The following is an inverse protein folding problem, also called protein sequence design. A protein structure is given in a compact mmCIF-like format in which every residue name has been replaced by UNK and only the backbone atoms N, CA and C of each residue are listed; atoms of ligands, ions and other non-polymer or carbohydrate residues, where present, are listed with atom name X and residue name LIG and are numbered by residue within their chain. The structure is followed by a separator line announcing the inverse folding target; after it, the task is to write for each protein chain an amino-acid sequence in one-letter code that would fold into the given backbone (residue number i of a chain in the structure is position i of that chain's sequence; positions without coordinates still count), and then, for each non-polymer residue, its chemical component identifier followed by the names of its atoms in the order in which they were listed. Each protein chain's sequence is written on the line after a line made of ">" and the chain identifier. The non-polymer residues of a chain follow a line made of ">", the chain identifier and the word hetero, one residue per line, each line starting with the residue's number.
data_IF_164434232452
#
_entry.id   IF_164434232452
#
_cell.length_a   1.000
_cell.length_b   1.000
_cell.length_c   1.000
_cell.angle_alpha   90.00
_cell.angle_beta   90.00
_cell.angle_gamma   90.00
#
_symmetry.space_group_name_H-M   'P 1'
#
loop_
_entity.id
_entity.type
_entity.pdbx_description
1 polymer ?
#
# COMPACT_ATOMS: atom_id res chain seq x y z
N UNK A 1 -0.60 -20.29 86.21
CA UNK A 1 -0.09 -18.77 85.84
C UNK A 1 0.84 -19.17 85.05
N UNK A 2 0.58 -19.64 83.82
CA UNK A 2 1.79 -19.96 82.58
C UNK A 2 1.38 -19.63 81.19
N UNK A 3 -0.20 -19.62 81.09
CA UNK A 3 -0.90 -19.35 79.83
C UNK A 3 -0.85 -18.43 78.92
N UNK A 4 -1.00 -16.94 79.70
CA UNK A 4 -0.90 -15.59 79.33
C UNK A 4 0.32 -15.53 78.05
N UNK A 5 1.38 -16.22 78.78
CA UNK A 5 2.64 -15.57 77.66
C UNK A 5 2.70 -15.60 75.95
N UNK A 6 2.53 -17.01 76.23
CA UNK A 6 2.52 -17.41 74.97
C UNK A 6 1.57 -17.28 73.94
N UNK A 7 0.42 -16.74 74.26
CA UNK A 7 -0.33 -16.25 73.22
C UNK A 7 -0.18 -14.96 72.76
N UNK A 8 0.58 -13.67 73.35
CA UNK A 8 0.64 -12.63 72.87
C UNK A 8 1.98 -12.41 71.78
N UNK A 9 3.19 -13.72 72.01
CA UNK A 9 4.27 -13.87 71.31
C UNK A 9 3.67 -14.69 69.62
N UNK A 10 2.84 -15.33 69.85
CA UNK A 10 1.89 -15.67 68.37
C UNK A 10 1.38 -14.84 67.61
N UNK A 11 0.65 -13.82 68.41
CA UNK A 11 -0.19 -12.68 67.80
C UNK A 11 0.72 -11.80 66.88
N UNK A 12 2.26 -11.51 67.73
CA UNK A 12 3.15 -10.54 67.24
C UNK A 12 3.43 -11.59 65.94
N UNK A 13 3.72 -12.37 66.05
CA UNK A 13 4.43 -13.46 64.94
C UNK A 13 3.54 -13.32 63.80
N UNK A 14 2.32 -13.25 63.85
CA UNK A 14 1.30 -13.54 62.58
C UNK A 14 0.89 -12.28 62.39
N UNK A 15 1.40 -10.99 63.03
CA UNK A 15 1.05 -9.74 62.43
C UNK A 15 2.31 -9.08 61.74
N UNK A 16 3.51 -9.57 61.68
CA UNK A 16 4.82 -9.59 61.40
C UNK A 16 4.54 -10.00 60.49
N UNK A 17 4.27 -11.49 59.79
CA UNK A 17 4.22 -11.82 58.73
C UNK A 17 3.07 -11.61 57.89
N UNK A 18 2.16 -10.97 58.52
CA UNK A 18 1.18 -10.49 57.28
C UNK A 18 1.68 -9.24 56.47
N UNK A 19 2.32 -8.34 57.67
CA UNK A 19 2.95 -6.90 56.91
C UNK A 19 3.75 -7.19 55.72
N UNK A 20 5.00 -8.57 55.93
CA UNK A 20 6.02 -8.61 54.94
C UNK A 20 5.50 -8.73 53.61
N UNK A 21 4.59 -9.96 53.90
CA UNK A 21 3.70 -10.58 52.71
C UNK A 21 3.24 -9.30 51.89
N UNK A 22 2.56 -8.21 52.66
CA UNK A 22 1.48 -6.98 52.01
C UNK A 22 2.52 -5.81 51.19
N UNK A 23 3.76 -5.67 51.95
CA UNK A 23 4.61 -5.16 51.20
C UNK A 23 5.56 -5.94 50.03
N UNK A 24 5.50 -7.23 50.09
CA UNK A 24 6.10 -7.54 48.70
C UNK A 24 5.20 -7.65 47.87
N UNK A 25 4.20 -7.95 47.98
CA UNK A 25 2.90 -7.53 46.87
C UNK A 25 2.75 -6.88 46.21
N UNK A 26 3.27 -5.77 47.34
CA UNK A 26 2.42 -3.69 46.53
C UNK A 26 4.19 -3.72 45.84
N UNK A 27 5.16 -4.19 46.33
CA UNK A 27 6.58 -4.26 45.26
C UNK A 27 6.76 -4.85 44.44
N UNK A 28 5.88 -5.88 44.06
CA UNK A 28 5.75 -6.52 42.69
C UNK A 28 4.90 -6.21 42.08
N UNK A 29 3.74 -5.88 42.18
CA UNK A 29 2.36 -4.70 41.73
C UNK A 29 3.04 -3.44 41.37
N UNK A 30 4.35 -2.80 42.07
CA UNK A 30 4.84 -2.09 40.92
C UNK A 30 5.57 -1.76 40.14
N UNK A 31 6.50 -3.25 40.44
CA UNK A 31 7.48 -3.52 39.20
C UNK A 31 6.78 -3.93 37.94
N UNK A 32 5.67 -4.69 37.70
CA UNK A 32 4.71 -4.86 37.03
C UNK A 32 4.50 -3.93 36.28
N UNK A 33 3.70 -2.87 37.11
CA UNK A 33 3.11 -1.51 36.60
C UNK A 33 4.65 -0.61 35.96
N UNK A 34 5.46 -0.65 36.36
CA UNK A 34 6.59 0.06 35.36
C UNK A 34 7.47 -0.48 34.31
N UNK A 35 6.98 -1.55 34.08
CA UNK A 35 7.65 -2.67 32.86
C UNK A 35 6.62 -3.23 31.49
N UNK A 36 5.15 -2.14 32.24
CA UNK A 36 4.25 -1.93 30.74
C UNK A 36 4.70 -1.14 30.12
N UNK A 37 5.29 0.48 31.12
CA UNK A 37 4.92 1.22 30.25
C UNK A 37 6.61 1.80 29.85
N UNK A 38 7.38 0.35 30.13
CA UNK A 38 8.83 0.84 28.91
C UNK A 38 8.37 -0.09 28.10
N UNK A 39 7.17 -0.75 27.77
CA UNK A 39 6.77 -1.65 26.51
C UNK A 39 5.83 -1.22 25.64
N UNK A 40 5.43 0.20 25.74
CA UNK A 40 4.74 0.95 24.87
C UNK A 40 5.44 0.73 23.62
N UNK A 41 4.73 -0.13 22.93
CA UNK A 41 5.74 -0.26 21.39
C UNK A 41 5.37 1.05 20.52
N UNK A 42 6.67 1.10 20.76
CA UNK A 42 6.82 2.55 19.26
C UNK A 42 5.79 2.00 18.37
N UNK A 43 5.15 2.58 18.16
CA UNK A 43 4.20 2.97 17.00
C UNK A 43 4.43 3.87 16.01
N UNK A 44 5.79 3.34 15.87
CA UNK A 44 6.15 4.24 14.44
C UNK A 44 4.85 4.29 13.70
N UNK A 45 4.55 5.48 14.39
CA UNK A 45 3.26 5.69 12.84
C UNK A 45 4.14 6.19 11.85
N UNK A 46 3.58 5.18 11.10
CA UNK A 46 4.58 4.83 9.77
C UNK A 46 4.17 6.20 9.11
N UNK A 47 4.81 6.82 9.11
CA UNK A 47 5.13 8.76 8.40
C UNK A 47 4.29 8.06 7.48
N UNK A 48 3.09 8.13 6.79
CA UNK A 48 2.61 7.57 5.59
C UNK A 48 3.67 8.66 4.53
N UNK A 49 4.33 8.05 3.75
CA UNK A 49 4.87 8.65 2.71
C UNK A 49 3.75 9.69 1.71
N UNK A 50 4.52 10.99 2.61
CA UNK A 50 3.79 12.09 1.80
C UNK A 50 4.04 12.16 0.25
N UNK A 51 3.30 11.06 -0.89
CA UNK A 51 3.91 11.46 -2.39
C UNK A 51 3.55 12.19 -3.06
N UNK A 52 4.58 12.65 -3.96
CA UNK A 52 4.36 13.67 -5.32
C UNK A 52 4.42 13.20 -6.48
N UNK A 53 3.97 14.17 -7.52
CA UNK A 53 3.90 13.71 -8.52
C UNK A 53 5.70 13.77 -9.01
N UNK A 54 6.41 13.96 -8.26
CA UNK A 54 7.87 14.15 -8.50
C UNK A 54 8.79 12.55 -7.86
N UNK A 55 7.69 11.98 -7.30
CA UNK A 55 8.23 10.17 -7.08
C UNK A 55 7.79 9.09 -8.13
N UNK A 56 7.15 10.29 -9.25
CA UNK A 56 7.03 8.87 -10.58
C UNK A 56 7.20 9.59 -11.61
N UNK A 57 9.05 10.00 -11.78
CA UNK A 57 9.94 10.14 -12.68
C UNK A 57 10.34 9.61 -13.41
N UNK A 58 10.91 9.87 -14.77
CA UNK A 58 11.86 8.90 -15.61
C UNK A 58 11.05 7.80 -16.22
N UNK A 59 12.44 7.48 -16.66
CA UNK A 59 11.89 5.69 -17.26
C UNK A 59 11.22 4.57 -16.47
N UNK A 60 10.09 3.97 -17.43
CA UNK A 60 9.78 2.88 -16.92
C UNK A 60 9.52 1.71 -17.63
N UNK A 61 9.49 0.39 -17.39
CA UNK A 61 9.07 -0.96 -18.27
C UNK A 61 8.01 -1.09 -17.88
N UNK A 62 7.14 -0.58 -18.82
CA UNK A 62 5.72 -1.49 -19.00
C UNK A 62 4.87 -2.68 -18.88
N UNK A 63 4.60 -3.11 -17.81
CA UNK A 63 3.67 -4.57 -18.71
C UNK A 63 2.51 -4.90 -17.84
N UNK A 64 1.37 -5.20 -18.74
CA UNK A 64 -0.21 -5.34 -18.52
C UNK A 64 -0.34 -6.39 -19.56
N UNK A 65 -1.64 -7.29 -18.69
CA UNK A 65 -2.26 -7.83 -19.15
C UNK A 65 -3.68 -7.72 -19.05
N UNK A 66 -4.23 -8.72 -19.62
CA UNK A 66 -6.10 -8.86 -19.21
C UNK A 66 -7.01 -8.95 -20.81
N UNK A 67 -7.81 -8.29 -20.95
CA UNK A 67 -8.71 -8.70 -22.34
C UNK A 67 -9.39 -7.72 -22.83
N UNK A 68 -10.00 -7.50 -24.12
CA UNK A 68 -10.81 -7.02 -24.59
C UNK A 68 -11.81 -7.56 -24.99
N UNK A 69 -13.24 -6.55 -24.95
CA UNK A 69 -14.43 -7.22 -25.79
C UNK A 69 -14.63 -6.34 -26.63
N UNK A 70 -15.73 -6.89 -28.02
CA UNK A 70 -15.97 -5.86 -29.03
C UNK A 70 -15.21 -5.49 -30.33
N UNK A 71 -13.83 -6.12 -30.24
CA UNK A 71 -12.86 -5.94 -31.04
C UNK A 71 -13.42 -6.56 -32.92
N UNK A 72 -13.40 -5.79 -33.22
CA UNK A 72 -13.82 -6.51 -34.94
C UNK A 72 -15.25 -6.89 -34.98
N UNK A 73 -16.09 -6.45 -34.53
CA UNK A 73 -17.66 -6.95 -34.86
C UNK A 73 -18.31 -8.59 -33.85
N UNK A 74 -17.09 -8.80 -32.95
CA UNK A 74 -17.46 -9.68 -32.16
C UNK A 74 -17.46 -9.87 -30.73
N UNK A 75 -18.79 -10.16 -29.89
CA UNK A 75 -18.71 -10.08 -28.72
C UNK A 75 -17.76 -10.89 -28.04
N UNK A 76 -16.81 -11.53 -28.41
CA UNK A 76 -16.13 -12.20 -27.45
C UNK A 76 -14.93 -11.59 -26.73
N UNK A 77 -14.55 -11.97 -25.86
CA UNK A 77 -13.48 -11.88 -25.07
C UNK A 77 -11.77 -12.06 -25.95
N UNK A 78 -11.54 -11.04 -25.83
CA UNK A 78 -9.87 -11.59 -26.50
C UNK A 78 -8.98 -11.46 -25.38
N UNK A 79 -7.46 -12.00 -25.52
CA UNK A 79 -6.79 -11.80 -24.81
C UNK A 79 -6.02 -10.51 -25.31
N UNK A 80 -5.22 -9.92 -24.08
CA UNK A 80 -4.50 -8.33 -24.17
C UNK A 80 -3.51 -8.75 -23.68
N UNK A 81 -2.05 -8.47 -24.50
CA UNK A 81 -1.03 -7.79 -23.27
C UNK A 81 -0.48 -6.72 -23.91
N UNK A 82 0.33 -6.49 -22.79
CA UNK A 82 1.29 -4.92 -23.36
C UNK A 82 2.57 -4.71 -22.97
N UNK A 83 3.46 -4.92 -23.11
CA UNK A 83 4.82 -4.45 -23.18
C UNK A 83 5.83 -3.11 -24.08
N UNK A 84 6.30 -2.32 -22.94
CA UNK A 84 6.91 -1.24 -23.46
C UNK A 84 7.95 -0.43 -22.67
N UNK A 85 7.66 1.19 -23.07
CA UNK A 85 8.43 2.23 -22.23
C UNK A 85 7.30 2.83 -21.97
N UNK A 86 7.98 3.64 -20.67
CA UNK A 86 6.66 4.77 -20.60
C UNK A 86 8.23 5.60 -19.81
N UNK A 87 7.65 7.16 -20.16
CA UNK A 87 8.45 7.76 -19.69
C UNK A 87 7.82 9.09 -19.19
N UNK A 88 8.02 9.44 -17.51
CA UNK A 88 7.22 10.21 -16.59
C UNK A 88 8.11 12.03 -16.63
N UNK A 89 7.41 12.98 -16.83
CA UNK A 89 8.14 14.52 -17.11
C UNK A 89 7.13 15.27 -15.63
N UNK A 90 7.38 14.76 -14.35
CA UNK A 90 7.26 15.69 -13.64
C UNK A 90 6.93 17.30 -13.56
N UNK A 91 7.88 17.94 -14.14
CA UNK A 91 7.65 19.06 -14.40
C UNK A 91 6.46 19.77 -15.16
N UNK A 92 6.03 19.01 -15.73
CA UNK A 92 4.82 18.98 -16.88
C UNK A 92 3.63 18.38 -16.34
N UNK A 93 3.33 17.68 -15.80
CA UNK A 93 2.57 16.53 -15.13
C UNK A 93 2.14 15.64 -16.57
N UNK A 94 3.43 15.49 -17.12
CA UNK A 94 2.91 14.34 -19.04
C UNK A 94 3.89 13.19 -18.81
N UNK A 95 3.57 12.40 -19.47
CA UNK A 95 3.82 11.11 -19.46
C UNK A 95 3.62 10.96 -21.60
N UNK A 96 5.10 10.06 -21.71
CA UNK A 96 5.05 9.32 -23.08
C UNK A 96 5.52 7.94 -23.32
N UNK A 97 4.35 7.19 -23.69
CA UNK A 97 4.63 5.89 -23.50
C UNK A 97 4.81 5.35 -25.30
N UNK A 98 5.45 3.79 -25.24
CA UNK A 98 6.05 3.59 -26.56
C UNK A 98 5.41 1.80 -26.33
N UNK A 99 4.11 1.34 -26.57
CA UNK A 99 4.04 -0.12 -26.40
C UNK A 99 3.71 -0.41 -27.53
N UNK A 100 4.26 -1.98 -27.57
CA UNK A 100 3.53 -3.29 -28.15
C UNK A 100 2.36 -3.50 -27.73
N UNK A 101 1.11 -3.49 -28.24
CA UNK A 101 0.00 -4.17 -27.10
C UNK A 101 -0.37 -5.40 -28.25
N UNK A 102 -0.68 -6.26 -27.71
CA UNK A 102 -0.81 -7.94 -28.60
C UNK A 102 -2.51 -7.95 -28.30
N UNK A 103 -3.27 -7.94 -29.32
CA UNK A 103 -4.24 -8.51 -28.88
C UNK A 103 -5.43 -9.72 -29.81
N UNK A 104 -5.35 -10.54 -29.56
CA UNK A 104 -5.89 -11.55 -30.11
C UNK A 104 -5.23 -11.95 -31.08
N UNK A 105 -3.71 -12.19 -30.55
CA UNK A 105 -2.16 -12.67 -31.36
C UNK A 105 -1.90 -11.81 -32.34
N UNK A 106 -2.31 -10.10 -32.51
CA UNK A 106 -1.99 -9.23 -33.92
C UNK A 106 -1.30 -8.38 -32.64
N UNK A 107 -0.31 -7.89 -33.37
CA UNK A 107 0.29 -6.92 -32.24
C UNK A 107 0.35 -5.24 -33.11
N UNK A 108 0.24 -4.25 -32.27
CA UNK A 108 0.04 -3.01 -32.40
C UNK A 108 0.86 -2.35 -32.24
N UNK A 109 1.62 -1.12 -32.99
CA UNK A 109 2.63 -0.43 -32.14
C UNK A 109 1.36 0.89 -31.41
N UNK A 110 2.22 1.51 -30.55
CA UNK A 110 1.07 2.24 -29.55
C UNK A 110 1.75 3.63 -28.81
N UNK A 111 1.74 5.04 -29.37
CA UNK A 111 2.88 5.47 -29.26
C UNK A 111 1.49 6.93 -28.69
N UNK A 112 1.91 7.30 -27.11
CA UNK A 112 1.00 8.12 -26.77
C UNK A 112 1.66 9.01 -26.01
N UNK A 113 1.03 10.23 -25.79
CA UNK A 113 1.13 11.02 -24.72
C UNK A 113 -0.48 11.30 -23.92
N UNK A 114 -0.22 12.16 -22.60
CA UNK A 114 -0.49 12.08 -21.72
C UNK A 114 -0.51 12.93 -20.78
N UNK A 115 -1.46 13.25 -19.50
CA UNK A 115 -1.25 13.84 -18.48
C UNK A 115 -1.72 12.58 -17.47
N UNK A 116 -0.43 13.11 -16.27
CA UNK A 116 -0.46 12.37 -15.31
C UNK A 116 -0.78 12.90 -14.07
N UNK A 117 -1.30 12.52 -12.68
CA UNK A 117 -1.41 13.30 -11.17
C UNK A 117 -1.03 11.84 -10.06
N UNK A 118 -0.31 12.77 -9.16
CA UNK A 118 -0.23 11.66 -7.77
C UNK A 118 -0.77 12.32 -6.78
N UNK A 119 -1.72 11.88 -5.30
CA UNK A 119 -1.88 12.32 -4.54
C UNK A 119 -1.09 12.32 -3.32
N UNK A 120 -0.99 12.76 -2.57
CA UNK A 120 0.09 12.36 -0.60
C UNK A 120 -0.17 10.89 -0.24
N UNK A 121 -1.25 9.98 -0.77
CA UNK A 121 -1.14 8.33 -0.61
C UNK A 121 -0.56 7.43 -1.50
N UNK A 122 -0.12 7.98 -2.65
CA UNK A 122 0.52 7.06 -3.55
C UNK A 122 -0.16 6.80 -4.61
N UNK A 123 -1.59 7.09 -4.64
CA UNK A 123 -2.16 7.06 -5.82
C UNK A 123 -2.31 8.00 -6.63
N UNK A 124 -2.58 7.51 -7.83
CA UNK A 124 -2.31 8.05 -9.38
C UNK A 124 -3.19 8.06 -10.63
N UNK A 125 -3.69 9.16 -10.96
CA UNK A 125 -4.15 8.64 -12.09
C UNK A 125 -3.73 9.05 -13.78
N UNK A 126 -3.74 8.24 -14.81
CA UNK A 126 -3.32 8.53 -16.29
C UNK A 126 -4.09 8.59 -16.60
N UNK A 127 -4.10 9.83 -18.26
CA UNK A 127 -5.17 9.76 -19.14
C UNK A 127 -4.49 10.59 -20.20
N UNK A 128 -5.20 9.43 -21.36
CA UNK A 128 -4.36 9.94 -22.82
C UNK A 128 -5.85 9.76 -23.63
N UNK A 129 -5.71 10.16 -24.87
CA UNK A 129 -6.55 9.76 -26.30
C UNK A 129 -6.12 8.82 -26.78
N UNK A 130 -7.09 7.43 -27.14
CA UNK A 130 -7.09 6.57 -27.77
C UNK A 130 -6.19 6.81 -29.04
N UNK A 131 -6.28 5.76 -29.96
CA UNK A 131 -6.03 6.40 -31.44
C UNK A 131 -7.65 6.41 -32.44
N UNK A 132 -8.69 5.95 -31.78
CA UNK A 132 -9.73 6.13 -32.08
C UNK A 132 -10.51 7.72 -31.67
N UNK A 133 -9.60 8.49 -30.46
CA UNK A 133 -10.60 9.73 -30.40
C UNK A 133 -10.87 9.75 -28.75
N UNK A 134 -11.30 8.13 -27.95
CA UNK A 134 -11.60 8.24 -27.43
C UNK A 134 -10.92 8.53 -26.14
N UNK A 135 -11.25 9.11 -24.12
CA UNK A 135 -10.06 9.56 -23.80
C UNK A 135 -10.07 8.11 -22.60
N UNK A 136 -8.67 7.48 -22.55
CA UNK A 136 -8.75 6.48 -21.49
C UNK A 136 -7.63 6.95 -20.05
N UNK A 137 -8.06 6.30 -19.64
CA UNK A 137 -8.18 6.10 -17.56
C UNK A 137 -7.01 5.16 -17.49
N UNK A 138 -6.15 4.85 -16.85
CA UNK A 138 -5.48 4.33 -15.90
C UNK A 138 -5.44 4.73 -14.13
N UNK A 139 -6.10 4.04 -13.14
CA UNK A 139 -5.60 4.47 -11.80
C UNK A 139 -4.15 3.68 -11.69
N UNK A 140 -2.87 4.17 -10.63
CA UNK A 140 -2.26 3.23 -10.43
C UNK A 140 -1.60 3.90 -8.65
N UNK A 141 -0.77 3.00 -8.01
CA UNK A 141 -0.31 3.10 -7.12
C UNK A 141 0.79 3.06 -7.02
N UNK A 142 1.83 4.04 -6.54
CA UNK A 142 3.17 4.10 -5.54
C UNK A 142 3.87 3.17 -5.30
N UNK A 143 4.33 1.96 -5.48
CA UNK A 143 5.17 1.19 -4.41
C UNK A 143 6.37 0.95 -4.49
N UNK A 144 7.37 0.48 -3.43
CA UNK A 144 8.57 0.57 -3.23
C UNK A 144 8.73 1.56 -3.18
N UNK A 145 8.64 3.03 -2.76
CA UNK A 145 8.97 4.06 -3.03
C UNK A 145 9.25 5.00 -4.54
N UNK A 146 8.21 4.79 -5.19
CA UNK A 146 8.65 4.75 -6.73
C UNK A 146 9.21 4.12 -7.35
N UNK A 147 9.90 2.61 -7.00
CA UNK A 147 10.55 1.78 -8.14
C UNK A 147 9.66 1.04 -9.01
N UNK A 148 8.19 0.74 -8.56
CA UNK A 148 7.78 0.16 -9.00
C UNK A 148 5.78 1.07 -9.11
N UNK A 149 4.92 0.92 -10.02
CA UNK A 149 3.93 1.59 -9.96
C UNK A 149 2.73 0.19 -10.20
N UNK A 150 1.80 -0.12 -9.35
CA UNK A 150 0.24 -1.03 -9.70
C UNK A 150 -0.03 -0.28 -10.39
N UNK A 151 -0.90 -0.37 -11.64
CA UNK A 151 -1.75 0.15 -12.43
C UNK A 151 -3.12 -0.86 -12.71
N UNK A 152 -4.75 -0.26 -12.58
CA UNK A 152 -5.63 -1.21 -13.44
C UNK A 152 -5.99 0.50 -14.43
N UNK A 153 -6.69 -0.32 -15.90
CA UNK A 153 -7.43 0.48 -16.61
C UNK A 153 -8.92 0.83 -15.67
N UNK A 154 -9.28 1.83 -15.35
CA UNK A 154 -10.53 2.30 -15.00
C UNK A 154 -11.41 3.32 -15.86
N UNK A 155 -11.37 3.02 -17.46
CA UNK A 155 -12.56 3.61 -18.21
C UNK A 155 -13.74 2.86 -17.97
N UNK A 156 -14.76 3.68 -17.57
CA UNK A 156 -16.34 2.98 -17.64
C UNK A 156 -17.05 2.75 -19.20
N UNK A 157 -17.34 1.37 -19.17
CA UNK A 157 -17.96 0.85 -19.94
C UNK A 157 -19.15 1.82 -20.73
N UNK A 158 -19.61 1.96 -21.98
CA UNK A 158 -19.15 1.28 -23.20
C UNK A 158 -18.40 1.30 -24.06
N UNK A 159 -17.37 2.26 -24.13
CA UNK A 159 -16.54 2.18 -25.10
C UNK A 159 -15.45 1.43 -25.71
N UNK A 160 -15.23 0.50 -25.28
CA UNK A 160 -14.48 -0.75 -25.48
C UNK A 160 -14.10 -1.51 -23.69
N UNK A 161 -14.72 -2.16 -23.73
CA UNK A 161 -14.58 -3.20 -22.16
C UNK A 161 -13.50 -3.44 -22.49
N UNK A 162 -12.20 -2.90 -22.11
CA UNK A 162 -11.12 -3.02 -21.80
C UNK A 162 -10.71 -3.19 -20.24
N UNK A 163 -10.54 -4.68 -19.67
CA UNK A 163 -9.77 -4.53 -18.68
C UNK A 163 -8.34 -5.24 -18.22
N UNK A 164 -7.80 -4.46 -18.04
CA UNK A 164 -6.15 -4.52 -18.21
C UNK A 164 -5.83 -4.12 -16.92
N UNK A 165 -4.62 -4.57 -16.22
CA UNK A 165 -3.90 -4.55 -15.39
C UNK A 165 -2.21 -4.47 -15.19
N UNK A 166 -1.53 -4.38 -14.53
CA UNK A 166 -0.04 -4.84 -14.63
C UNK A 166 0.53 -3.97 -13.47
N UNK A 167 2.02 -3.84 -13.75
CA UNK A 167 3.32 -3.03 -13.87
C UNK A 167 4.05 -2.46 -14.39
N UNK A 168 4.88 -1.08 -13.38
CA UNK A 168 5.41 -0.27 -14.38
C UNK A 168 6.35 -0.09 -13.28
N UNK A 169 8.20 -0.30 -14.04
CA UNK A 169 9.08 -0.88 -12.92
C UNK A 169 10.24 0.09 -13.87
N UNK A 170 10.67 0.93 -12.77
CA UNK A 170 11.69 2.06 -12.88
C UNK A 170 13.22 1.26 -13.55
N UNK A 171 13.81 1.75 -14.44
CA UNK A 171 15.09 1.67 -15.08
C UNK A 171 15.69 2.15 -14.48
#
# INVERSE_FOLDING_TARGET
>A
MAMKGNYRIMKNKLRNSNITKNRMRVALLLVLATSIIGLAPAFSTSAWADFSINDVSGDYVWHGEGWAVGQGNSDKIVPLSAVGLITYTPATGTFHVDLILRLNGTNFENLRDGTYTVDATGHGTMTWLSGAGDTRHIDFYIVNGGAELKWIDTDPPPTVELSSFGTMTKQ
#
